data_IF_728301392517
#
_entry.id   IF_728301392517
#
_cell.length_a   1.000
_cell.length_b   1.000
_cell.length_c   1.000
_cell.angle_alpha   90.00
_cell.angle_beta   90.00
_cell.angle_gamma   90.00
#
_symmetry.space_group_name_H-M   'P 1'
#
loop_
_entity.id
_entity.type
_entity.pdbx_description
1 polymer ?
#
# COMPACT_ATOMS: atom_id res chain seq x y z
N UNK A 1 -4.60 -27.17 36.87
CA UNK A 1 -5.78 -27.37 35.73
C UNK A 1 -6.26 -26.09 35.95
N UNK A 2 -5.93 -24.83 34.78
CA UNK A 2 -4.68 -25.07 33.67
C UNK A 2 -4.74 -23.77 33.27
N UNK A 3 -3.65 -23.57 32.80
CA UNK A 3 -3.36 -21.85 32.04
C UNK A 3 -3.30 -22.58 30.60
N UNK A 4 -4.06 -22.54 29.80
CA UNK A 4 -4.02 -22.72 28.57
C UNK A 4 -5.05 -21.98 27.78
N UNK A 5 -5.82 -20.51 28.26
CA UNK A 5 -6.32 -19.98 26.80
C UNK A 5 -5.07 -19.18 26.17
N UNK A 6 -4.82 -20.01 25.15
CA UNK A 6 -3.84 -20.04 23.84
C UNK A 6 -5.40 -19.33 23.20
N UNK A 7 -5.20 -17.85 22.36
CA UNK A 7 -6.39 -17.15 22.01
C UNK A 7 -5.87 -18.22 20.32
N UNK A 8 -7.51 -18.79 20.22
CA UNK A 8 -7.55 -19.27 18.77
C UNK A 8 -7.86 -18.00 17.66
N UNK A 9 -6.08 -17.98 17.60
CA UNK A 9 -6.20 -17.29 15.92
C UNK A 9 -6.75 -17.99 14.94
N UNK A 10 -7.90 -17.53 14.12
CA UNK A 10 -8.26 -18.02 12.96
C UNK A 10 -7.05 -18.84 12.15
N UNK A 11 -6.93 -20.11 11.72
CA UNK A 11 -6.39 -20.35 11.18
C UNK A 11 -6.49 -20.00 9.52
N UNK A 12 -7.09 -19.23 9.02
CA UNK A 12 -7.37 -18.60 7.93
C UNK A 12 -6.47 -16.92 7.74
N UNK A 13 -6.74 -16.71 9.37
CA UNK A 13 -5.42 -15.27 9.15
C UNK A 13 -4.58 -15.36 10.20
N UNK A 14 -4.09 -16.05 10.42
CA UNK A 14 -2.73 -16.22 11.03
C UNK A 14 -2.30 -14.28 11.54
N UNK A 15 -2.37 -13.87 11.85
CA UNK A 15 -1.84 -12.49 12.27
C UNK A 15 -0.42 -12.10 12.20
N UNK A 16 0.63 -13.62 11.54
CA UNK A 16 2.00 -13.54 11.55
C UNK A 16 1.95 -12.96 10.00
N UNK A 17 0.93 -13.81 9.19
CA UNK A 17 0.62 -13.50 7.80
C UNK A 17 1.33 -12.07 7.40
N UNK A 18 0.34 -11.30 7.44
CA UNK A 18 -0.28 -9.70 6.99
C UNK A 18 1.24 -8.98 7.25
N UNK A 19 1.98 -8.86 8.50
CA UNK A 19 3.69 -8.19 8.98
C UNK A 19 4.66 -9.38 8.03
N UNK A 20 4.44 -10.60 7.47
CA UNK A 20 5.59 -11.41 6.97
C UNK A 20 5.25 -10.94 5.58
N UNK A 21 6.28 -10.40 5.10
CA UNK A 21 6.73 -9.77 3.59
C UNK A 21 6.83 -11.37 2.97
N UNK A 22 7.13 -12.57 3.79
CA UNK A 22 7.58 -13.88 3.31
C UNK A 22 6.54 -14.88 3.86
N UNK A 23 5.09 -15.47 3.55
CA UNK A 23 4.55 -16.42 3.37
C UNK A 23 4.20 -16.60 1.86
N UNK A 24 4.92 -16.71 1.01
CA UNK A 24 4.83 -17.64 -0.51
C UNK A 24 5.67 -18.59 -0.14
N UNK A 25 5.64 -20.11 0.10
CA UNK A 25 6.32 -20.97 -0.53
C UNK A 25 5.87 -21.21 -2.01
N UNK A 26 6.43 -20.66 -2.74
CA UNK A 26 6.45 -21.11 -4.12
C UNK A 26 6.94 -22.76 -3.98
N UNK A 27 6.73 -23.71 -5.12
CA UNK A 27 6.77 -24.82 -5.06
C UNK A 27 8.63 -25.08 -5.09
N UNK A 28 9.11 -26.22 -3.52
CA UNK A 28 9.90 -26.22 -3.45
C UNK A 28 11.48 -26.32 -5.09
N UNK A 29 11.85 -25.44 -5.09
CA UNK A 29 13.05 -26.37 -5.63
C UNK A 29 14.04 -27.20 -5.10
N UNK A 30 13.83 -28.17 -5.59
CA UNK A 30 14.72 -29.69 -4.77
C UNK A 30 16.01 -29.61 -5.66
N UNK A 31 16.70 -28.15 -4.80
CA UNK A 31 18.20 -28.18 -5.42
C UNK A 31 19.04 -27.93 -3.91
N UNK A 32 19.43 -29.26 -3.20
CA UNK A 32 20.69 -29.54 -2.25
C UNK A 32 21.74 -29.36 -3.72
N UNK A 33 22.55 -27.96 -3.30
CA UNK A 33 23.76 -27.78 -3.43
C UNK A 33 24.45 -26.59 -3.64
N UNK A 34 24.72 -26.20 -2.40
CA UNK A 34 26.19 -25.19 -2.39
C UNK A 34 26.59 -24.36 -0.74
N UNK A 35 26.65 -25.08 0.13
CA UNK A 35 27.18 -24.09 1.17
C UNK A 35 28.60 -23.76 0.51
N UNK A 36 28.99 -22.97 1.06
CA UNK A 36 29.96 -22.24 1.20
C UNK A 36 30.37 -20.67 1.00
N UNK A 37 30.42 -19.95 1.87
CA UNK A 37 31.08 -18.64 1.86
C UNK A 37 30.81 -17.05 1.61
N UNK A 38 30.02 -17.17 2.65
CA UNK A 38 30.03 -15.12 3.14
C UNK A 38 29.53 -15.43 4.46
N UNK A 39 30.30 -15.83 5.30
CA UNK A 39 30.29 -15.31 7.43
C UNK A 39 31.94 -14.45 7.27
N UNK A 40 31.88 -13.80 6.73
CA UNK A 40 32.95 -12.80 7.41
C UNK A 40 33.05 -11.35 6.80
N UNK A 41 32.20 -10.78 7.25
CA UNK A 41 32.28 -8.92 7.48
C UNK A 41 31.12 -8.64 8.84
N UNK A 42 30.93 -8.58 10.16
CA UNK A 42 30.35 -8.23 10.49
C UNK A 42 31.11 -8.43 12.42
N UNK A 43 32.18 -8.42 12.15
CA UNK A 43 32.87 -8.20 13.43
C UNK A 43 34.34 -7.31 13.80
N UNK A 44 34.00 -6.31 13.87
CA UNK A 44 34.74 -4.94 13.89
C UNK A 44 34.17 -3.60 14.31
N UNK A 45 32.85 -3.33 15.25
CA UNK A 45 32.52 -2.24 15.54
C UNK A 45 32.26 -2.56 16.97
N UNK A 46 32.94 -3.41 17.89
CA UNK A 46 32.56 -2.79 19.22
C UNK A 46 33.47 -2.85 19.99
N UNK A 47 34.68 -1.67 20.60
CA UNK A 47 34.79 -1.35 21.52
C UNK A 47 35.19 0.17 21.62
N UNK A 48 35.10 0.47 22.63
CA UNK A 48 35.29 2.07 22.66
C UNK A 48 34.31 3.19 22.71
N UNK A 49 33.76 3.98 23.75
CA UNK A 49 33.77 4.82 24.96
C UNK A 49 33.12 5.25 25.58
N UNK A 50 32.45 5.14 26.78
CA UNK A 50 31.65 6.20 27.17
C UNK A 50 31.93 7.46 27.66
N UNK A 51 32.07 8.66 27.98
CA UNK A 51 31.58 9.33 29.09
C UNK A 51 30.01 10.31 28.52
N UNK A 52 30.00 11.41 29.94
CA UNK A 52 29.47 11.22 30.71
C UNK A 52 27.79 11.95 30.51
N UNK A 53 27.26 12.00 31.74
CA UNK A 53 25.94 12.06 32.04
C UNK A 53 26.16 14.01 32.20
N UNK A 54 24.98 14.99 31.76
CA UNK A 54 24.97 15.74 31.79
C UNK A 54 23.39 16.31 31.95
N UNK A 55 22.87 16.15 33.34
CA UNK A 55 21.35 17.05 33.15
C UNK A 55 21.41 18.68 32.62
N UNK A 56 20.85 19.48 31.99
CA UNK A 56 20.28 20.49 31.52
C UNK A 56 19.34 20.54 31.42
N UNK A 57 18.53 21.18 32.42
CA UNK A 57 16.59 21.61 32.39
C UNK A 57 17.36 23.18 31.91
N UNK A 58 16.48 23.83 30.87
CA UNK A 58 16.57 25.30 30.19
C UNK A 58 15.87 24.82 29.02
N UNK A 59 15.22 26.22 28.57
CA UNK A 59 13.68 26.28 28.20
C UNK A 59 13.50 25.71 26.45
N UNK A 60 12.20 25.25 26.41
CA UNK A 60 11.41 25.17 25.27
C UNK A 60 11.57 26.22 24.24
N UNK A 61 12.14 26.20 23.31
CA UNK A 61 11.82 27.20 21.85
C UNK A 61 11.22 26.63 21.26
N UNK A 62 10.36 27.56 21.63
CA UNK A 62 9.37 26.98 20.41
C UNK A 62 9.43 27.82 18.85
N UNK A 63 9.56 26.74 18.18
CA UNK A 63 9.82 27.62 16.77
C UNK A 63 8.12 27.65 16.13
N UNK A 64 8.11 29.02 15.73
CA UNK A 64 6.90 29.66 14.65
C UNK A 64 6.97 28.63 13.86
N UNK A 65 6.23 27.56 13.27
CA UNK A 65 5.57 27.46 11.93
C UNK A 65 4.08 27.57 12.27
N UNK A 66 3.97 28.18 11.76
CA UNK A 66 2.51 28.62 11.52
C UNK A 66 1.62 27.29 10.42
N UNK A 67 0.44 26.94 10.77
CA UNK A 67 -0.02 25.78 9.94
C UNK A 67 -0.51 26.51 8.94
N UNK A 68 0.33 26.15 7.61
CA UNK A 68 -0.53 25.42 6.19
C UNK A 68 -0.75 24.58 6.28
N UNK A 69 -2.09 24.96 6.37
CA UNK A 69 -3.03 23.79 6.21
C UNK A 69 -3.17 23.22 4.77
N UNK A 70 -2.44 21.88 5.09
CA UNK A 70 -2.85 21.44 3.79
C UNK A 70 -3.35 20.39 3.79
N UNK A 71 -5.06 20.82 3.36
CA UNK A 71 -6.15 19.88 3.35
C UNK A 71 -6.06 19.01 2.27
N UNK A 72 -5.52 17.87 2.36
CA UNK A 72 -6.11 17.11 0.95
C UNK A 72 -7.61 16.64 1.60
N UNK A 73 -8.60 17.58 0.58
CA UNK A 73 -9.47 17.03 0.59
C UNK A 73 -9.93 16.25 -0.42
N UNK A 74 -9.92 14.83 -0.18
CA UNK A 74 -10.77 14.06 -1.29
C UNK A 74 -11.88 14.88 -2.00
N UNK A 75 -12.29 15.29 -2.66
CA UNK A 75 -13.70 15.72 -3.16
C UNK A 75 -13.94 14.49 -4.52
N UNK A 76 -14.78 13.56 -4.23
CA UNK A 76 -14.75 12.52 -5.23
C UNK A 76 -16.28 13.35 -5.62
N UNK A 77 -15.89 14.02 -6.97
CA UNK A 77 -16.97 14.34 -7.44
C UNK A 77 -17.94 13.45 -8.45
N UNK A 78 -19.42 13.36 -7.64
CA UNK A 78 -20.31 12.75 -8.60
C UNK A 78 -20.64 13.18 -9.93
N UNK A 79 -21.51 12.41 -11.20
CA UNK A 79 -21.28 13.15 -12.50
C UNK A 79 -22.51 14.19 -12.33
N UNK A 80 -21.98 15.58 -13.17
CA UNK A 80 -23.22 16.81 -13.16
C UNK A 80 -24.03 16.37 -13.93
N UNK A 81 -25.34 16.88 -13.81
CA UNK A 81 -26.42 17.27 -14.82
C UNK A 81 -26.45 18.70 -15.23
N UNK A 82 -26.85 18.88 -16.67
CA UNK A 82 -26.32 19.92 -17.58
C UNK A 82 -27.40 20.88 -16.97
N UNK A 83 -26.65 22.00 -17.27
CA UNK A 83 -27.22 23.39 -16.15
C UNK A 83 -28.25 24.04 -17.14
N UNK A 84 -28.75 25.03 -16.30
CA UNK A 84 -29.44 26.52 -16.75
C UNK A 84 -29.06 27.77 -16.09
N UNK A 85 -28.07 28.11 -17.19
CA UNK A 85 -27.80 29.42 -17.22
C UNK A 85 -28.54 30.96 -16.61
N UNK A 86 -27.66 31.83 -16.04
CA UNK A 86 -27.50 33.09 -16.35
C UNK A 86 -28.68 33.71 -15.30
N UNK A 87 -28.64 35.32 -14.79
CA UNK A 87 -27.56 36.20 -15.03
C UNK A 87 -28.05 37.05 -13.77
N UNK A 88 -27.15 37.74 -12.91
CA UNK A 88 -26.86 39.12 -12.84
C UNK A 88 -28.14 40.36 -12.09
N UNK A 89 -27.68 40.87 -11.22
CA UNK A 89 -27.65 42.25 -11.02
C UNK A 89 -28.12 42.75 -9.85
N UNK A 90 -26.74 43.37 -9.17
CA UNK A 90 -26.71 44.23 -7.88
C UNK A 90 -28.05 45.39 -8.04
N UNK A 91 -28.20 46.16 -6.32
CA UNK A 91 -28.29 47.06 -5.94
C UNK A 91 -28.13 47.09 -4.26
N UNK A 92 -27.45 47.52 -3.58
CA UNK A 92 -27.45 48.27 -1.99
C UNK A 92 -28.94 49.09 -1.54
N UNK A 93 -29.20 48.46 -0.79
CA UNK A 93 -30.03 49.42 0.29
C UNK A 93 -29.70 48.54 1.63
N UNK A 94 -29.85 49.34 2.56
CA UNK A 94 -29.17 49.15 4.00
C UNK A 94 -30.17 48.94 5.40
N UNK A 95 -30.27 48.86 6.07
CA UNK A 95 -30.66 47.73 7.27
C UNK A 95 -32.19 47.94 8.03
N UNK A 96 -32.78 46.97 8.57
CA UNK A 96 -33.99 46.94 9.46
C UNK A 96 -34.28 45.58 10.19
N UNK A 97 -34.27 45.55 11.10
CA UNK A 97 -34.50 44.81 11.82
C UNK A 97 -36.21 43.77 11.82
N UNK A 98 -36.19 42.79 11.06
CA UNK A 98 -36.90 41.55 11.76
C UNK A 98 -36.51 40.37 11.80
N UNK A 99 -36.88 39.54 13.05
CA UNK A 99 -36.62 38.21 13.15
C UNK A 99 -38.10 37.46 12.69
N UNK A 100 -37.27 36.86 11.21
CA UNK A 100 -38.64 36.11 10.30
C UNK A 100 -37.99 35.00 11.00
N UNK A 101 -38.64 34.10 11.62
CA UNK A 101 -38.54 32.91 11.53
C UNK A 101 -38.52 32.01 9.85
N UNK A 102 -37.34 31.93 9.45
CA UNK A 102 -37.08 31.53 8.16
C UNK A 102 -37.58 29.87 8.63
N UNK A 103 -38.92 29.32 8.23
CA UNK A 103 -39.21 27.84 8.49
C UNK A 103 -37.71 27.13 8.05
N UNK A 104 -37.30 25.52 8.43
CA UNK A 104 -36.26 24.96 8.05
C UNK A 104 -37.11 24.32 6.75
N UNK A 105 -36.84 24.39 5.92
CA UNK A 105 -37.33 23.22 4.72
C UNK A 105 -37.74 21.90 5.40
N UNK A 106 -39.15 21.82 5.27
CA UNK A 106 -39.08 20.09 5.76
C UNK A 106 -38.71 19.44 5.19
N UNK A 107 -37.93 18.77 6.47
CA UNK A 107 -36.77 17.50 6.37
C UNK A 107 -37.54 16.60 5.17
N UNK A 108 -36.93 15.94 3.83
CA UNK A 108 -37.45 15.39 2.95
C UNK A 108 -37.92 14.33 4.02
N UNK A 109 -38.89 13.29 3.69
CA UNK A 109 -40.00 12.41 3.81
C UNK A 109 -38.67 10.88 3.97
N UNK A 110 -38.53 10.23 4.89
CA UNK A 110 -36.93 9.76 5.12
C UNK A 110 -37.45 8.34 4.18
N UNK A 111 -36.46 8.91 2.73
CA UNK A 111 -36.29 7.55 2.49
C UNK A 111 -35.34 6.77 2.50
N UNK A 112 -35.31 5.90 2.77
CA UNK A 112 -34.64 4.70 3.25
C UNK A 112 -33.88 4.32 1.93
N UNK A 113 -32.80 4.70 1.25
CA UNK A 113 -31.99 4.65 0.39
C UNK A 113 -31.85 2.96 0.17
N UNK A 114 -32.11 3.02 -0.92
CA UNK A 114 -32.60 1.29 -1.48
C UNK A 114 -31.27 1.06 -1.24
N UNK A 115 -31.36 -0.39 -0.33
CA UNK A 115 -29.86 -0.52 -0.44
C UNK A 115 -29.53 -1.44 -1.95
N UNK A 116 -28.98 -0.87 -2.45
CA UNK A 116 -28.51 -1.49 -4.00
C UNK A 116 -27.54 -3.03 -3.60
N UNK A 117 -28.08 -4.09 -4.13
CA UNK A 117 -27.58 -5.51 -4.50
C UNK A 117 -26.67 -5.35 -5.01
N UNK A 118 -24.94 -5.55 -4.38
CA UNK A 118 -23.80 -5.87 -4.73
C UNK A 118 -23.57 -7.42 -5.24
N UNK A 119 -23.13 -7.59 -6.27
CA UNK A 119 -22.58 -9.23 -6.69
C UNK A 119 -21.20 -9.04 -6.04
N UNK A 120 -20.50 -10.39 -5.52
CA UNK A 120 -19.64 -10.09 -4.77
C UNK A 120 -18.19 -9.77 -5.95
N UNK A 121 -18.36 -10.14 -7.06
CA UNK A 121 -17.80 -9.32 -8.44
C UNK A 121 -17.60 -7.90 -8.30
N UNK A 122 -18.90 -7.27 -8.82
CA UNK A 122 -19.00 -5.53 -8.15
C UNK A 122 -18.38 -4.68 -6.79
N UNK A 123 -18.42 -5.77 -5.68
CA UNK A 123 -17.90 -5.40 -4.70
C UNK A 123 -16.09 -5.48 -4.64
N UNK A 124 -15.71 -6.93 -5.06
CA UNK A 124 -14.34 -6.87 -5.48
C UNK A 124 -13.65 -5.56 -6.16
N UNK A 125 -14.48 -5.34 -7.35
CA UNK A 125 -13.73 -4.42 -8.46
C UNK A 125 -13.65 -2.91 -7.83
N UNK A 126 -15.58 -2.80 -7.20
CA UNK A 126 -15.44 -1.32 -6.66
C UNK A 126 -13.88 -1.15 -5.27
N UNK A 127 -13.68 -2.21 -3.89
CA UNK A 127 -13.09 -1.80 -3.68
C UNK A 127 -11.63 -2.03 -4.09
N UNK A 128 -11.13 -2.57 -5.30
CA UNK A 128 -10.25 -2.21 -6.06
C UNK A 128 -9.80 -0.84 -6.63
N UNK A 129 -10.94 -0.65 -7.47
CA UNK A 129 -10.33 0.75 -7.79
C UNK A 129 -10.19 1.92 -6.94
N UNK A 130 -11.31 1.95 -5.52
CA UNK A 130 -11.03 2.41 -4.49
C UNK A 130 -9.67 2.44 -3.98
N UNK A 131 -8.60 1.16 -3.52
CA UNK A 131 -7.41 1.50 -3.70
C UNK A 131 -6.61 1.81 -4.61
N UNK A 132 -7.04 1.70 -5.75
CA UNK A 132 -6.38 2.29 -6.75
C UNK A 132 -5.90 3.68 -6.57
N UNK A 133 -7.76 4.53 -7.34
CA UNK A 133 -7.35 5.63 -6.45
C UNK A 133 -6.22 6.50 -5.50
N UNK A 134 -6.51 5.61 -4.45
CA UNK A 134 -5.47 6.11 -3.40
C UNK A 134 -3.96 5.75 -3.80
N UNK A 135 -3.88 4.62 -4.35
CA UNK A 135 -2.69 4.91 -4.69
C UNK A 135 -2.19 5.68 -5.84
N UNK A 136 -2.89 6.52 -6.89
CA UNK A 136 -2.31 7.51 -7.53
C UNK A 136 -1.87 8.81 -7.01
N UNK A 137 -2.90 8.65 -6.05
CA UNK A 137 -2.27 9.99 -4.96
C UNK A 137 -0.54 9.59 -4.71
N UNK A 138 -0.48 8.74 -4.64
CA UNK A 138 1.16 8.39 -4.01
C UNK A 138 2.22 8.20 -4.92
N UNK A 139 1.44 7.58 -6.35
CA UNK A 139 2.52 7.08 -7.38
C UNK A 139 2.67 8.13 -8.07
N UNK A 140 1.80 9.19 -8.15
CA UNK A 140 1.62 10.09 -9.62
C UNK A 140 3.19 10.85 -9.20
N UNK A 141 3.10 11.76 -8.32
CA UNK A 141 4.24 12.30 -7.90
C UNK A 141 5.78 11.68 -7.48
N UNK A 142 5.78 10.69 -7.81
CA UNK A 142 6.82 10.02 -7.31
C UNK A 142 8.33 9.94 -7.95
N UNK A 143 9.55 10.73 -7.40
CA UNK A 143 10.26 10.77 -7.51
C UNK A 143 11.03 9.35 -7.37
N UNK A 144 12.81 9.72 -8.07
CA UNK A 144 13.57 8.63 -8.09
C UNK A 144 13.92 8.70 -7.01
N UNK A 145 14.24 9.95 -6.09
CA UNK A 145 15.16 10.19 -4.80
C UNK A 145 14.09 9.83 -3.60
N UNK A 146 12.30 9.68 -4.07
CA UNK A 146 11.43 9.26 -3.03
C UNK A 146 11.82 7.42 -2.75
N UNK A 147 11.84 7.15 -4.02
CA UNK A 147 12.14 5.69 -4.45
C UNK A 147 13.28 4.89 -3.61
N UNK A 148 13.98 5.79 -3.64
CA UNK A 148 15.76 5.54 -2.64
C UNK A 148 15.55 5.83 -1.86
N UNK A 149 14.54 6.14 -0.92
CA UNK A 149 15.08 7.32 0.59
C UNK A 149 15.21 6.18 1.37
N UNK A 150 15.74 6.33 2.39
CA UNK A 150 16.44 5.27 3.57
C UNK A 150 15.51 5.86 4.58
N UNK A 151 14.40 5.26 5.31
CA UNK A 151 13.99 5.94 6.23
C UNK A 151 14.89 5.65 7.59
N UNK A 152 15.69 4.54 7.76
CA UNK A 152 16.20 3.97 8.77
C UNK A 152 17.68 3.12 8.27
N UNK A 153 18.67 3.28 8.93
CA UNK A 153 20.01 2.29 8.82
C UNK A 153 19.69 1.21 8.26
N UNK A 154 18.76 0.48 9.21
CA UNK A 154 18.25 -1.08 8.38
C UNK A 154 16.92 -0.99 7.65
N UNK A 155 17.51 -1.42 6.31
CA UNK A 155 16.65 -1.14 5.13
C UNK A 155 16.36 -2.62 4.27
N UNK A 156 15.56 -2.73 3.63
CA UNK A 156 15.15 -3.54 2.36
C UNK A 156 15.10 -2.44 0.99
N UNK A 157 16.25 -2.47 0.31
CA UNK A 157 15.82 -1.73 -0.54
C UNK A 157 16.43 -2.81 -2.32
N UNK A 158 16.47 -2.21 -3.48
CA UNK A 158 17.04 -2.63 -4.81
C UNK A 158 18.22 -2.09 -5.14
N UNK A 159 19.01 -2.83 -5.72
CA UNK A 159 20.12 -2.49 -6.08
C UNK A 159 20.70 -3.24 -7.38
N UNK A 160 21.53 -2.26 -8.03
CA UNK A 160 21.48 -2.16 -9.60
C UNK A 160 23.00 -3.44 -9.66
N UNK A 161 22.84 -4.45 -9.69
CA UNK A 161 23.77 -5.31 -10.86
C UNK A 161 24.69 -5.05 -11.33
N UNK A 162 25.74 -5.76 -11.66
CA UNK A 162 27.01 -5.42 -12.78
C UNK A 162 26.30 -5.73 -14.19
N UNK A 163 25.08 -6.20 -13.81
CA UNK A 163 24.24 -6.80 -15.22
C UNK A 163 23.39 -5.84 -15.84
N UNK A 164 23.24 -4.46 -15.51
CA UNK A 164 22.29 -3.73 -15.33
C UNK A 164 20.64 -4.16 -14.45
N UNK A 165 20.95 -5.48 -14.11
CA UNK A 165 20.10 -5.83 -13.23
C UNK A 165 19.62 -5.21 -11.94
N UNK A 166 18.23 -4.60 -11.63
CA UNK A 166 17.70 -4.26 -10.42
C UNK A 166 17.53 -5.43 -9.56
N UNK A 167 17.97 -5.69 -8.11
CA UNK A 167 17.66 -6.98 -8.05
C UNK A 167 17.04 -6.52 -5.81
N UNK A 168 16.18 -7.00 -5.83
CA UNK A 168 15.82 -6.27 -4.17
C UNK A 168 16.62 -6.79 -3.25
N UNK A 169 17.14 -6.73 -2.27
CA UNK A 169 17.18 -7.20 -0.78
C UNK A 169 15.97 -8.58 -0.87
N UNK A 170 16.08 -9.81 -0.16
CA UNK A 170 15.34 -10.63 0.39
C UNK A 170 16.34 -11.62 1.10
N UNK A 171 15.39 -12.41 1.87
CA UNK A 171 15.78 -13.29 3.11
C UNK A 171 15.16 -14.57 2.76
N UNK A 172 15.28 -15.79 2.65
CA UNK A 172 14.23 -16.66 3.06
C UNK A 172 13.82 -17.02 4.49
N UNK A 173 14.59 -16.58 5.09
CA UNK A 173 13.87 -16.22 6.48
C UNK A 173 13.70 -15.13 6.79
N UNK A 174 12.54 -15.04 7.83
CA UNK A 174 12.40 -13.70 8.43
C UNK A 174 13.47 -12.75 9.19
N UNK A 175 14.27 -11.80 8.64
CA UNK A 175 15.13 -10.91 9.96
C UNK A 175 14.61 -10.49 11.32
N UNK A 176 15.28 -10.72 12.04
CA UNK A 176 14.82 -10.06 13.54
C UNK A 176 16.03 -8.96 14.22
N UNK A 177 15.72 -7.38 13.55
CA UNK A 177 14.63 -6.29 13.31
C UNK A 177 14.38 -7.18 12.44
N UNK A 178 12.95 -6.77 11.38
CA UNK A 178 12.93 -6.80 10.40
C UNK A 178 13.46 -5.61 9.67
N UNK A 179 14.12 -5.21 8.73
CA UNK A 179 13.84 -3.99 7.78
C UNK A 179 13.31 -3.26 7.34
N UNK A 180 13.08 -2.06 7.39
CA UNK A 180 12.10 -1.70 6.75
C UNK A 180 12.31 -1.22 5.12
N UNK A 181 11.17 -1.85 4.48
CA UNK A 181 11.54 -0.84 3.00
C UNK A 181 11.49 0.38 2.78
N UNK A 182 12.26 -0.18 1.90
CA UNK A 182 12.23 1.43 0.87
C UNK A 182 11.27 1.84 -0.47
N UNK A 183 10.59 2.81 -0.76
CA UNK A 183 9.46 2.66 -2.28
C UNK A 183 9.84 1.78 -2.90
N UNK A 184 11.16 2.12 -3.91
CA UNK A 184 11.72 1.44 -4.66
C UNK A 184 11.83 -0.16 -4.11
N UNK A 185 11.91 -1.02 -3.39
CA UNK A 185 11.35 -2.30 -2.76
C UNK A 185 9.78 -2.68 -2.49
N UNK A 186 9.10 -1.67 -2.28
CA UNK A 186 8.05 -2.01 -2.02
C UNK A 186 7.43 -2.39 -3.85
N UNK A 187 7.53 -1.04 -4.54
CA UNK A 187 7.07 -1.11 -6.13
C UNK A 187 7.35 -2.09 -6.57
N UNK A 188 8.87 -2.95 -6.34
CA UNK A 188 9.42 -4.33 -6.50
C UNK A 188 8.57 -5.26 -5.96
N UNK A 189 7.94 -5.06 -5.22
CA UNK A 189 7.94 -6.34 -4.38
C UNK A 189 5.93 -6.38 -5.05
N UNK A 190 5.41 -5.36 -4.93
CA UNK A 190 4.20 -4.87 -5.71
C UNK A 190 4.43 -5.80 -7.23
N UNK A 191 5.02 -5.51 -8.04
CA UNK A 191 5.10 -6.13 -9.12
C UNK A 191 5.36 -7.54 -9.01
N UNK A 192 6.06 -8.38 -8.07
CA UNK A 192 6.41 -9.37 -7.94
C UNK A 192 5.33 -10.39 -7.53
N UNK A 193 4.38 -9.69 -6.96
CA UNK A 193 3.42 -10.58 -6.22
C UNK A 193 2.16 -10.56 -7.00
N UNK A 194 1.94 -9.06 -7.46
CA UNK A 194 0.54 -9.19 -8.53
C UNK A 194 1.10 -9.72 -9.98
N UNK A 195 2.22 -9.67 -10.46
CA UNK A 195 2.51 -10.25 -11.53
C UNK A 195 2.10 -11.70 -11.15
N UNK A 196 2.96 -12.31 -10.64
CA UNK A 196 2.32 -14.01 -9.88
C UNK A 196 1.21 -14.39 -9.74
N UNK A 197 0.00 -13.02 -9.25
CA UNK A 197 -1.61 -13.63 -9.02
C UNK A 197 -2.15 -13.56 -10.13
N UNK A 198 -1.93 -12.59 -11.23
CA UNK A 198 -1.87 -12.56 -12.73
C UNK A 198 -1.64 -13.84 -13.58
N UNK A 199 -0.45 -14.21 -13.61
CA UNK A 199 -0.47 -15.87 -13.86
C UNK A 199 -0.95 -16.51 -13.40
N UNK A 200 -0.78 -16.81 -12.09
CA UNK A 200 -1.55 -18.33 -11.73
C UNK A 200 -3.25 -17.82 -11.98
N UNK A 201 -3.67 -16.83 -11.95
CA UNK A 201 -5.54 -16.52 -12.31
C UNK A 201 -5.69 -16.62 -13.93
N UNK A 202 -4.45 -16.66 -14.62
CA UNK A 202 -4.37 -17.02 -16.28
C UNK A 202 -4.01 -18.18 -16.37
N UNK A 203 -3.71 -19.18 -15.01
CA UNK A 203 -3.63 -20.83 -15.58
C UNK A 203 -2.61 -20.98 -16.14
N UNK A 204 -1.03 -19.90 -16.11
CA UNK A 204 0.26 -19.72 -16.32
C UNK A 204 1.28 -19.70 -15.18
N UNK A 205 2.58 -20.46 -15.14
CA UNK A 205 3.43 -20.48 -14.81
C UNK A 205 4.14 -19.08 -14.33
N UNK A 206 4.13 -18.77 -12.97
CA UNK A 206 5.19 -17.01 -12.53
C UNK A 206 6.01 -17.57 -12.47
N UNK A 207 7.03 -16.32 -13.15
CA UNK A 207 8.25 -16.08 -12.94
C UNK A 207 8.30 -16.65 -11.66
N UNK A 208 9.99 -16.82 -11.43
CA UNK A 208 10.17 -17.09 -10.27
C UNK A 208 10.91 -15.58 -9.50
N UNK A 209 10.70 -15.23 -8.49
CA UNK A 209 11.28 -14.62 -7.60
C UNK A 209 12.65 -13.37 -7.75
N UNK A 210 13.62 -14.29 -8.23
CA UNK A 210 14.80 -13.63 -8.46
C UNK A 210 14.99 -13.59 -9.90
N UNK A 211 14.18 -13.42 -10.84
CA UNK A 211 13.76 -13.19 -12.27
C UNK A 211 13.15 -11.97 -12.26
N UNK A 212 12.52 -11.51 -10.93
CA UNK A 212 11.69 -10.25 -11.44
C UNK A 212 12.65 -8.95 -10.98
N UNK A 213 12.85 -8.14 -11.64
CA UNK A 213 13.75 -7.01 -11.51
C UNK A 213 13.19 -5.90 -11.41
N UNK A 214 13.41 -4.78 -10.22
CA UNK A 214 12.83 -3.33 -10.88
C UNK A 214 13.34 -2.89 -11.79
N UNK A 215 12.00 -1.99 -11.61
CA UNK A 215 11.98 -1.40 -13.69
C UNK A 215 12.71 -0.04 -13.17
N UNK A 216 13.92 -0.09 -12.49
CA UNK A 216 15.16 0.64 -12.54
C UNK A 216 14.96 2.21 -12.89
N UNK A 217 13.73 3.25 -12.26
CA UNK A 217 13.25 4.35 -12.31
C UNK A 217 11.92 4.44 -11.55
N UNK A 218 11.34 5.15 -10.72
CA UNK A 218 10.15 5.55 -10.16
C UNK A 218 8.89 5.38 -11.13
N UNK A 219 9.72 6.36 -12.06
CA UNK A 219 8.50 6.15 -13.61
C UNK A 219 8.51 4.85 -14.28
N UNK A 220 9.50 4.25 -14.64
CA UNK A 220 8.97 2.79 -15.16
C UNK A 220 8.61 1.97 -14.10
N UNK A 221 8.40 2.22 -12.91
CA UNK A 221 8.17 1.55 -11.90
C UNK A 221 6.55 1.80 -11.56
N UNK A 222 5.96 3.02 -11.89
CA UNK A 222 4.74 2.89 -11.81
C UNK A 222 3.92 3.19 -12.92
N UNK A 223 4.39 3.43 -14.08
CA UNK A 223 4.34 2.52 -15.45
C UNK A 223 3.74 0.98 -15.37
N UNK A 224 4.97 0.59 -14.62
CA UNK A 224 4.77 -1.28 -14.73
C UNK A 224 3.63 -1.20 -13.56
N UNK A 225 3.32 -0.83 -12.87
CA UNK A 225 2.26 -0.91 -11.73
C UNK A 225 0.82 -0.77 -12.16
N UNK A 226 0.79 0.62 -13.52
CA UNK A 226 -0.21 0.80 -14.47
C UNK A 226 -0.82 -0.67 -15.30
N UNK A 227 0.21 -0.69 -15.94
CA UNK A 227 0.18 -2.33 -16.79
C UNK A 227 -0.87 -3.28 -15.82
N UNK A 228 0.12 -3.74 -14.65
CA UNK A 228 -0.41 -4.77 -13.73
C UNK A 228 -2.14 -3.92 -13.47
N UNK A 229 -2.12 -2.64 -13.17
CA UNK A 229 -3.72 -2.49 -12.97
C UNK A 229 -4.73 -2.93 -13.78
N UNK A 230 -4.32 -2.20 -15.60
CA UNK A 230 -4.96 -2.90 -15.95
C UNK A 230 -5.22 -3.85 -16.96
N UNK A 231 -4.21 -4.70 -16.55
CA UNK A 231 -4.69 -6.43 -16.68
C UNK A 231 -5.30 -7.02 -15.84
N UNK A 232 -5.31 -6.47 -14.36
CA UNK A 232 -6.10 -7.14 -13.38
C UNK A 232 -7.23 -6.76 -13.16
N UNK A 233 -8.01 -5.35 -13.67
CA UNK A 233 -9.59 -5.00 -14.14
C UNK A 233 -9.86 -5.54 -15.37
N UNK A 234 -9.00 -5.54 -16.23
CA UNK A 234 -9.97 -6.52 -17.54
C UNK A 234 -10.19 -7.63 -16.97
N UNK A 235 -9.23 -8.86 -16.66
CA UNK A 235 -9.31 -9.93 -15.98
C UNK A 235 -10.55 -10.04 -14.78
N UNK A 236 -10.54 -9.28 -13.92
CA UNK A 236 -11.53 -9.37 -13.18
C UNK A 236 -12.99 -8.70 -13.88
N UNK A 237 -13.15 -8.21 -14.37
CA UNK A 237 -14.10 -7.40 -15.52
C UNK A 237 -15.08 -8.27 -16.34
N UNK A 238 -14.44 -9.37 -16.48
CA UNK A 238 -15.42 -10.64 -17.67
C UNK A 238 -16.23 -11.56 -16.45
N UNK A 239 -17.33 -11.75 -17.17
CA UNK A 239 -17.81 -12.92 -16.42
C UNK A 239 -17.77 -14.31 -16.70
N UNK A 240 -16.78 -14.74 -17.83
CA UNK A 240 -16.08 -15.64 -17.84
C UNK A 240 -15.32 -16.08 -16.30
N UNK A 241 -14.62 -15.36 -15.94
CA UNK A 241 -14.03 -15.95 -14.19
C UNK A 241 -14.90 -16.57 -13.55
N UNK A 242 -14.51 -17.73 -13.57
CA UNK A 242 -15.18 -18.61 -12.08
C UNK A 242 -14.88 -17.76 -10.92
N UNK A 243 -15.41 -17.21 -9.58
CA UNK A 243 -15.03 -16.54 -8.63
C UNK A 243 -14.96 -17.68 -7.53
N UNK A 244 -15.86 -18.74 -7.60
CA UNK A 244 -16.06 -19.99 -7.01
C UNK A 244 -14.99 -21.23 -7.32
N UNK A 245 -14.09 -20.75 -8.38
CA UNK A 245 -13.18 -22.30 -8.69
C UNK A 245 -12.11 -22.07 -7.81
N UNK A 246 -11.32 -23.47 -7.62
CA UNK A 246 -10.21 -23.62 -6.53
C UNK A 246 -9.30 -22.59 -7.01
N UNK A 247 -8.46 -22.15 -5.41
CA UNK A 247 -7.29 -20.91 -6.06
C UNK A 247 -6.39 -21.65 -4.99
N UNK A 248 -4.76 -21.75 -5.84
CA UNK A 248 -3.88 -22.12 -4.83
C UNK A 248 -2.72 -21.46 -4.37
N UNK A 249 -2.93 -19.90 -4.70
CA UNK A 249 -2.53 -18.74 -4.34
C UNK A 249 -2.83 -17.52 -3.72
N UNK A 250 -1.85 -17.25 -2.94
CA UNK A 250 -0.26 -17.23 -2.60
C UNK A 250 -0.73 -18.54 -1.28
N UNK A 251 -1.71 -19.04 -0.84
CA UNK A 251 -1.64 -20.08 -0.11
C UNK A 251 -1.59 -21.89 -0.74
N UNK A 252 -1.22 -22.37 -0.06
CA UNK A 252 -1.31 -24.37 -0.48
C UNK A 252 -3.04 -24.37 -1.31
N UNK A 253 -2.93 -25.47 -2.11
CA UNK A 253 -4.21 -25.98 -2.44
C UNK A 253 -5.21 -26.62 -1.34
N UNK A 254 -4.53 -27.38 -0.30
CA UNK A 254 -5.35 -27.57 0.48
C UNK A 254 -6.34 -26.95 1.67
N UNK A 255 -5.91 -25.38 1.09
CA UNK A 255 -6.54 -24.54 2.22
C UNK A 255 -7.77 -24.05 1.29
N UNK A 256 -8.64 -24.61 0.56
CA UNK A 256 -10.09 -25.10 -0.13
C UNK A 256 -10.32 -23.66 -0.07
N UNK A 257 -9.45 -22.44 -0.11
CA UNK A 257 -9.94 -21.13 -0.89
C UNK A 257 -10.00 -21.35 -2.57
N UNK A 258 -10.74 -20.09 -2.85
CA UNK A 258 -11.17 -20.00 -4.22
C UNK A 258 -10.33 -18.66 -4.72
N UNK A 259 -10.81 -18.53 -6.56
CA UNK A 259 -10.65 -17.28 -7.25
C UNK A 259 -10.84 -15.79 -6.35
N UNK A 260 -12.37 -16.19 -5.86
CA UNK A 260 -12.49 -15.01 -4.96
C UNK A 260 -11.87 -14.46 -3.71
N UNK A 261 -10.73 -15.35 -3.03
CA UNK A 261 -10.04 -15.10 -2.01
C UNK A 261 -8.79 -14.61 -2.44
N UNK A 262 -8.22 -14.83 -3.99
CA UNK A 262 -7.03 -14.74 -3.94
C UNK A 262 -7.59 -12.96 -4.61
N UNK A 263 -8.71 -12.92 -5.09
CA UNK A 263 -9.08 -11.67 -5.58
C UNK A 263 -9.35 -10.66 -4.24
N UNK A 264 -9.68 -11.13 -2.88
CA UNK A 264 -9.73 -10.15 -1.99
C UNK A 264 -8.37 -9.94 -1.33
N UNK A 265 -7.44 -10.71 -1.30
CA UNK A 265 -5.85 -10.34 -0.69
C UNK A 265 -5.24 -9.67 -1.88
N UNK A 266 -5.60 -9.73 -3.10
CA UNK A 266 -5.14 -8.69 -4.06
C UNK A 266 -5.37 -7.24 -3.62
N UNK A 267 -6.25 -7.16 -2.90
CA UNK A 267 -7.42 -5.94 -2.61
C UNK A 267 -6.49 -5.63 -1.05
N UNK A 268 -6.30 -6.38 -0.39
CA UNK A 268 -5.59 -6.27 1.16
C UNK A 268 -4.08 -5.86 0.65
N UNK A 269 -3.31 -6.62 -0.24
CA UNK A 269 -1.98 -6.37 -0.16
C UNK A 269 -1.71 -5.17 -0.89
N UNK A 270 -2.09 -4.65 -2.06
CA UNK A 270 -2.53 -3.20 -3.02
C UNK A 270 -2.98 -2.83 -1.62
N UNK A 271 -3.94 -2.50 -0.82
CA UNK A 271 -4.02 -1.22 0.11
C UNK A 271 -2.89 -1.15 1.22
N UNK A 272 -2.07 -2.53 1.64
CA UNK A 272 -1.26 -2.62 2.80
C UNK A 272 0.13 -2.07 2.13
N UNK A 273 0.52 -2.26 1.20
CA UNK A 273 1.82 -1.34 0.08
C UNK A 273 1.48 -0.16 0.15
N UNK A 274 0.30 0.17 -0.55
CA UNK A 274 -0.21 1.82 -0.81
C UNK A 274 0.15 2.39 0.18
N UNK A 275 -0.84 2.24 1.51
CA UNK A 275 -0.71 2.91 2.71
C UNK A 275 0.75 3.07 3.33
N UNK A 276 1.94 2.09 3.15
CA UNK A 276 3.23 1.79 3.51
C UNK A 276 4.16 3.04 2.55
N UNK A 277 3.49 3.15 0.94
CA UNK A 277 4.54 4.01 0.16
C UNK A 277 4.04 5.92 0.45
N UNK A 278 2.34 5.79 1.01
CA UNK A 278 1.86 6.96 1.70
C UNK A 278 2.66 7.37 2.31
N UNK A 279 2.86 6.51 3.60
CA UNK A 279 3.94 7.13 4.59
C UNK A 279 5.05 7.25 4.68
N UNK A 280 5.71 6.48 3.89
CA UNK A 280 7.35 7.31 3.51
C UNK A 280 7.65 8.42 2.61
N UNK A 281 6.43 8.59 2.09
CA UNK A 281 7.07 9.81 1.37
C UNK A 281 6.44 11.01 2.14
N UNK A 282 5.28 10.53 3.08
CA UNK A 282 5.32 11.88 4.35
C UNK A 282 6.41 12.16 4.78
N UNK A 283 6.79 11.01 5.64
CA UNK A 283 7.91 10.85 6.13
C UNK A 283 8.62 11.74 6.04
N UNK A 284 9.33 11.20 4.38
CA UNK A 284 10.65 11.96 3.81
C UNK A 284 9.75 13.68 3.72
N UNK A 285 8.67 13.89 3.01
CA UNK A 285 8.65 15.23 3.35
C UNK A 285 8.71 16.25 4.22
N UNK A 286 8.39 16.22 5.46
CA UNK A 286 8.44 16.26 6.80
C UNK A 286 9.98 16.22 6.86
N UNK A 287 10.59 15.53 6.57
CA UNK A 287 12.07 15.49 6.94
C UNK A 287 12.94 16.40 6.12
N UNK A 288 12.34 16.54 5.14
CA UNK A 288 12.70 17.89 3.99
C UNK A 288 12.37 19.21 4.59
N UNK A 289 10.92 19.48 5.31
CA UNK A 289 11.23 20.48 5.90
C UNK A 289 11.44 20.74 7.11
N UNK A 290 11.54 20.12 7.59
CA UNK A 290 12.77 20.56 9.37
C UNK A 290 14.04 20.31 9.02
N UNK A 291 14.44 20.04 7.66
CA UNK A 291 16.03 20.52 7.59
C UNK A 291 16.02 21.88 7.70
N UNK A 292 17.55 22.55 8.64
CA UNK A 292 17.52 23.89 8.53
C UNK A 292 18.63 24.58 7.72
#
# INVERSE_FOLDING_TARGET
MSSDDRKQCNPLFNTKAPVRYFTGTGPESTDRRRDAGLASTLAHLSRARNPPDRRATGPFHQCDCSPATVGVGLHLSAPAQPGRSSAESLASRQPNTESADIPLPARPPGGTLARVPITPRALLRSQFELTWALAEVHLDPLTDDDAHFAPAELIWTVHRGPDDHWRPDWADTEPDPIPVPTIAWLTWHIDWWWSSALAHVRGREPAPRDQVHWAGSAAAAVARLRELHAAWTEWLGTDEVDLEAPSAYPWPAEAGLTVAHTAAWVNAELMKNVAEIGQLRLLRAARLACRP
#
